data_IF_201818837944
#
_entry.id   IF_201818837944
#
_cell.length_a   1.000
_cell.length_b   1.000
_cell.length_c   1.000
_cell.angle_alpha   90.00
_cell.angle_beta   90.00
_cell.angle_gamma   90.00
#
_symmetry.space_group_name_H-M   'P 1'
#
loop_
_entity.id
_entity.type
_entity.pdbx_description
1 polymer ?
#
# COMPACT_ATOMS: atom_id res chain seq x y z
N UNK A 1 13.10 19.27 3.46
CA UNK A 1 11.96 18.76 3.18
C UNK A 1 11.67 17.29 2.96
N UNK A 2 10.82 16.98 3.74
CA UNK A 2 10.57 15.28 4.04
C UNK A 2 10.31 14.81 2.95
N UNK A 3 11.13 13.82 2.26
CA UNK A 3 10.70 12.77 0.79
C UNK A 3 10.95 11.46 1.35
N UNK A 4 10.33 10.36 0.84
CA UNK A 4 10.41 8.87 0.58
C UNK A 4 9.80 8.39 -0.27
N UNK A 5 10.16 7.62 -0.86
CA UNK A 5 10.32 6.25 -1.97
C UNK A 5 9.19 5.34 -2.23
N UNK A 6 8.07 5.29 -2.94
CA UNK A 6 7.20 3.91 -2.77
C UNK A 6 7.05 3.53 -4.41
N UNK A 7 7.30 2.62 -4.11
CA UNK A 7 7.20 1.46 -5.18
C UNK A 7 5.87 0.83 -5.43
N UNK A 8 5.10 0.67 -6.57
CA UNK A 8 4.39 -0.28 -6.51
C UNK A 8 4.40 -1.46 -7.47
N UNK A 9 3.56 -2.51 -6.70
CA UNK A 9 4.10 -3.72 -7.12
C UNK A 9 2.72 -4.64 -7.03
N UNK A 10 2.28 -5.82 -8.34
CA UNK A 10 1.20 -6.24 -8.22
C UNK A 10 1.22 -7.29 -8.85
N UNK A 11 0.61 -8.21 -8.77
CA UNK A 11 0.24 -9.31 -10.13
C UNK A 11 -0.10 -8.51 -11.12
N UNK A 12 -0.07 -9.77 -12.41
CA UNK A 12 -0.25 -9.20 -13.48
C UNK A 12 -2.20 -8.68 -13.45
N UNK A 13 -2.69 -8.18 -14.11
CA UNK A 13 -3.91 -7.50 -14.19
C UNK A 13 -4.65 -7.30 -12.84
N UNK A 14 -3.66 -7.35 -12.15
CA UNK A 14 -4.75 -6.80 -10.52
C UNK A 14 -4.49 -5.60 -10.32
N UNK A 15 -4.42 -4.05 -11.43
CA UNK A 15 -4.62 -2.88 -11.45
C UNK A 15 -3.16 -2.12 -10.71
N UNK A 16 -2.18 -2.74 -11.30
CA UNK A 16 -1.06 -1.66 -10.85
C UNK A 16 -1.63 -0.44 -11.52
N UNK A 17 -1.32 -0.25 -12.83
CA UNK A 17 -1.59 1.18 -13.40
C UNK A 17 -2.38 1.91 -13.20
N UNK A 18 -4.06 1.15 -13.22
CA UNK A 18 -5.13 1.99 -12.43
C UNK A 18 -5.01 2.73 -11.53
N UNK A 19 -4.32 2.18 -10.34
CA UNK A 19 -3.81 2.22 -8.92
C UNK A 19 -2.96 4.04 -9.13
N UNK A 20 -1.64 3.17 -9.88
CA UNK A 20 -0.97 4.55 -9.92
C UNK A 20 -1.37 5.86 -10.62
N UNK A 21 -2.31 5.57 -11.70
CA UNK A 21 -3.37 6.99 -11.94
C UNK A 21 -4.29 7.70 -10.82
N UNK A 22 -4.80 6.50 -10.68
CA UNK A 22 -5.58 6.98 -9.33
C UNK A 22 -4.96 7.48 -8.03
N UNK A 23 -3.71 7.56 -8.14
CA UNK A 23 -2.89 8.25 -6.94
C UNK A 23 -2.73 9.42 -7.56
N UNK A 24 -2.08 9.69 -8.22
CA UNK A 24 -1.64 10.63 -8.88
C UNK A 24 -2.72 11.81 -9.56
N UNK A 25 -4.17 11.48 -9.65
CA UNK A 25 -5.51 11.97 -10.06
C UNK A 25 -5.52 12.30 -8.56
N UNK A 26 -5.97 11.94 -7.24
CA UNK A 26 -6.24 11.97 -6.04
C UNK A 26 -5.23 12.88 -5.14
N UNK A 27 -4.36 13.28 -6.02
CA UNK A 27 -3.32 14.40 -5.24
C UNK A 27 -3.10 15.12 -6.21
N UNK A 28 -3.75 15.50 -7.03
CA UNK A 28 -3.81 16.88 -7.65
C UNK A 28 -2.97 16.87 -9.25
N UNK A 29 -1.87 15.86 -9.15
CA UNK A 29 -0.99 15.54 -10.19
C UNK A 29 -1.56 15.46 -11.47
N UNK A 30 -2.72 14.80 -11.62
CA UNK A 30 -3.13 14.72 -12.81
C UNK A 30 -4.40 15.18 -12.59
N UNK A 31 -5.19 16.09 -14.19
CA UNK A 31 -6.24 16.63 -13.96
C UNK A 31 -7.64 15.94 -14.46
N UNK A 32 -7.09 14.78 -14.82
CA UNK A 32 -8.14 13.56 -15.69
C UNK A 32 -7.51 11.94 -15.13
N UNK A 33 -7.68 11.08 -14.99
CA UNK A 33 -7.27 10.04 -14.90
C UNK A 33 -7.31 9.01 -16.06
N UNK A 34 -6.12 8.56 -16.49
CA UNK A 34 -6.05 8.02 -17.69
C UNK A 34 -6.55 6.33 -17.75
N UNK A 35 -6.88 5.77 -18.74
CA UNK A 35 -7.68 4.33 -18.25
C UNK A 35 -6.58 3.66 -19.51
N UNK A 36 -6.42 2.24 -18.52
CA UNK A 36 -5.22 1.15 -19.69
C UNK A 36 -6.46 0.87 -21.45
N UNK A 37 -7.25 0.97 -20.77
CA UNK A 37 -8.34 0.15 -21.66
C UNK A 37 -8.37 1.80 -23.13
N UNK A 38 -8.25 3.02 -22.77
CA UNK A 38 -8.32 3.80 -23.83
C UNK A 38 -6.65 3.96 -24.16
N UNK A 39 -5.87 3.52 -23.47
CA UNK A 39 -4.43 3.81 -23.89
C UNK A 39 -4.19 4.65 -23.17
N UNK A 40 -5.06 5.90 -23.03
CA UNK A 40 -4.52 7.56 -22.54
C UNK A 40 -3.49 7.45 -21.15
N UNK A 41 -3.10 6.00 -20.21
CA UNK A 41 -2.88 6.34 -18.77
C UNK A 41 -1.26 7.23 -18.86
N UNK A 42 -1.22 7.89 -18.63
CA UNK A 42 0.30 8.70 -18.18
C UNK A 42 1.29 8.42 -17.71
N UNK A 43 1.34 7.38 -17.42
CA UNK A 43 2.23 6.66 -17.06
C UNK A 43 3.43 5.32 -18.32
N UNK A 44 2.07 5.15 -18.91
CA UNK A 44 2.41 4.70 -19.77
C UNK A 44 2.52 5.00 -21.51
N UNK A 45 4.04 5.32 -21.47
CA UNK A 45 4.62 6.48 -22.30
C UNK A 45 5.19 5.51 -23.43
N UNK A 46 5.57 3.91 -23.29
CA UNK A 46 6.05 3.49 -24.83
C UNK A 46 4.87 2.57 -25.62
N UNK A 47 5.26 3.23 -27.12
CA UNK A 47 4.08 2.19 -27.71
C UNK A 47 3.90 0.60 -27.08
N UNK A 48 4.92 0.14 -27.29
CA UNK A 48 5.26 -1.75 -26.62
C UNK A 48 4.17 -2.02 -25.12
N UNK A 49 4.96 -1.08 -24.41
CA UNK A 49 3.57 -1.35 -23.11
C UNK A 49 2.51 -0.69 -23.40
N UNK A 50 1.82 -0.03 -23.49
CA UNK A 50 0.14 0.50 -24.52
C UNK A 50 -0.46 -1.01 -25.49
N UNK A 51 0.28 -1.75 -26.10
CA UNK A 51 0.11 -2.28 -27.05
C UNK A 51 0.56 -4.12 -26.64
N UNK A 52 0.91 -4.09 -25.40
CA UNK A 52 0.42 -5.63 -24.73
C UNK A 52 -0.18 -5.36 -23.29
N UNK A 53 -0.70 -3.93 -22.59
CA UNK A 53 -1.30 -3.59 -21.26
C UNK A 53 -0.44 -4.18 -20.54
N UNK A 54 1.32 -3.94 -20.15
CA UNK A 54 1.91 -3.97 -19.44
C UNK A 54 3.41 -3.25 -18.96
N UNK A 55 3.89 -2.75 -17.70
CA UNK A 55 5.26 -2.19 -17.75
C UNK A 55 6.24 -3.08 -17.98
N UNK A 56 7.32 -2.15 -18.84
CA UNK A 56 8.52 -2.97 -19.07
C UNK A 56 9.40 -2.31 -18.52
N UNK A 57 9.65 -0.84 -18.28
CA UNK A 57 10.30 -0.70 -17.41
C UNK A 57 9.57 0.35 -16.19
N UNK A 58 11.07 0.52 -15.24
CA UNK A 58 10.37 1.57 -14.06
C UNK A 58 10.16 3.07 -14.24
N UNK A 59 8.97 3.77 -14.10
CA UNK A 59 8.61 4.94 -14.20
C UNK A 59 8.52 5.59 -13.19
N UNK A 60 8.93 6.83 -13.00
CA UNK A 60 8.68 7.65 -11.68
C UNK A 60 7.54 8.88 -11.81
N UNK A 61 7.09 8.96 -10.91
CA UNK A 61 6.41 10.68 -10.74
C UNK A 61 6.47 11.29 -9.54
N UNK A 62 6.37 12.11 -8.86
CA UNK A 62 6.59 12.97 -7.81
C UNK A 62 5.35 13.66 -7.50
N UNK A 63 4.48 13.57 -6.35
CA UNK A 63 3.68 14.73 -5.86
C UNK A 63 3.63 14.80 -4.62
N UNK A 64 3.22 15.88 -3.96
CA UNK A 64 2.73 16.08 -2.93
C UNK A 64 1.89 15.06 -1.61
N UNK A 65 2.17 15.08 -0.92
CA UNK A 65 1.57 14.33 0.63
C UNK A 65 1.46 14.91 1.85
N UNK A 66 0.70 15.98 1.96
CA UNK A 66 1.00 16.84 3.34
C UNK A 66 1.94 17.46 3.18
N UNK A 67 3.04 17.58 3.78
CA UNK A 67 4.58 18.30 3.89
C UNK A 67 5.36 17.64 3.68
N UNK A 68 5.09 16.47 2.90
CA UNK A 68 5.82 15.51 2.47
C UNK A 68 5.99 15.13 1.01
N UNK A 69 7.10 15.04 -0.18
CA UNK A 69 6.81 14.92 -1.41
C UNK A 69 6.99 12.94 -1.29
N UNK A 70 6.08 13.10 -2.06
CA UNK A 70 6.50 11.17 -2.39
C UNK A 70 6.64 11.20 -3.73
N UNK A 71 7.74 9.87 -4.08
CA UNK A 71 8.03 9.65 -5.36
C UNK A 71 8.10 7.97 -5.69
N UNK A 72 6.48 8.31 -6.48
CA UNK A 72 6.31 7.22 -6.97
C UNK A 72 6.93 6.81 -8.12
N UNK A 73 7.48 4.89 -7.96
CA UNK A 73 8.01 4.37 -8.89
C UNK A 73 6.71 3.18 -9.50
N UNK A 74 6.63 3.30 -10.94
CA UNK A 74 5.88 2.16 -11.06
C UNK A 74 6.80 0.99 -11.67
N UNK A 75 6.71 0.02 -11.17
CA UNK A 75 7.40 -1.51 -11.68
C UNK A 75 7.02 -1.90 -12.38
N UNK A 76 8.21 -3.16 -13.05
CA UNK A 76 7.18 -4.01 -13.71
C UNK A 76 6.80 -5.35 -13.20
N UNK A 77 5.59 -5.54 -13.39
CA UNK A 77 4.89 -6.60 -12.95
C UNK A 77 4.82 -8.03 -13.91
N UNK A 78 6.18 -7.55 -14.15
CA UNK A 78 5.79 -10.00 -15.21
C UNK A 78 7.13 -9.88 -15.01
N UNK A 79 7.16 -10.60 -14.79
CA UNK A 79 8.33 -11.85 -13.99
C UNK A 79 9.54 -12.40 -14.91
N UNK A 80 9.48 -11.56 -16.13
CA UNK A 80 10.63 -11.67 -16.92
C UNK A 80 11.44 -10.47 -16.96
N UNK A 81 10.72 -9.52 -16.21
CA UNK A 81 11.88 -8.11 -15.50
C UNK A 81 12.11 -8.34 -14.60
N UNK A 82 12.48 -9.26 -13.50
CA UNK A 82 12.62 -9.47 -12.66
C UNK A 82 13.96 -8.85 -11.95
N UNK A 83 15.08 -8.55 -12.92
CA UNK A 83 16.46 -7.78 -12.43
C UNK A 83 15.91 -6.33 -12.22
N UNK A 84 15.15 -5.54 -13.29
CA UNK A 84 14.56 -4.12 -13.21
C UNK A 84 13.77 -4.07 -12.06
N UNK A 85 12.66 -5.01 -11.71
CA UNK A 85 12.20 -4.84 -10.22
C UNK A 85 13.36 -4.54 -9.32
N UNK A 86 14.45 -5.87 -9.41
CA UNK A 86 15.28 -6.02 -8.18
C UNK A 86 16.22 -4.82 -8.04
N UNK A 87 16.45 -3.77 -8.94
CA UNK A 87 17.23 -2.70 -9.12
C UNK A 87 16.53 -1.84 -8.30
N UNK A 88 14.88 -2.14 -8.50
CA UNK A 88 14.32 -0.58 -8.19
C UNK A 88 13.79 -0.99 -6.42
N UNK A 89 13.67 -2.22 -6.35
CA UNK A 89 13.62 -2.86 -5.15
C UNK A 89 14.39 -2.43 -4.30
N UNK A 90 16.05 -2.08 -4.45
CA UNK A 90 17.20 -1.39 -3.69
C UNK A 90 17.10 0.26 -3.25
N UNK A 91 15.79 1.39 -4.23
CA UNK A 91 15.41 2.37 -3.77
C UNK A 91 14.73 2.84 -3.10
N UNK A 92 13.32 1.33 -2.94
CA UNK A 92 12.26 1.68 -2.38
C UNK A 92 12.40 2.15 -0.69
N UNK A 93 11.86 3.09 -0.14
CA UNK A 93 11.51 3.31 1.27
C UNK A 93 10.26 2.08 1.84
N UNK A 94 9.03 2.21 0.87
CA UNK A 94 8.19 1.47 1.02
C UNK A 94 7.26 0.43 -0.33
N UNK A 95 6.75 -0.07 0.00
CA UNK A 95 5.99 -0.58 -1.22
C UNK A 95 4.22 -0.75 -0.80
N UNK A 96 4.13 -0.49 -2.05
CA UNK A 96 2.54 -0.69 -1.97
C UNK A 96 2.36 -2.08 -2.86
N UNK A 97 2.06 -3.20 -2.59
CA UNK A 97 1.41 -4.51 -2.58
C UNK A 97 0.03 -4.37 -2.80
N UNK A 98 -0.13 -4.13 -4.52
CA UNK A 98 -1.85 -4.33 -5.04
C UNK A 98 -2.25 -5.86 -5.39
N UNK A 99 -2.83 -5.95 -4.35
CA UNK A 99 -3.80 -7.55 -4.91
C UNK A 99 -5.07 -7.60 -5.58
N UNK A 100 -5.85 -8.32 -6.22
CA UNK A 100 -7.10 -8.64 -6.62
C UNK A 100 -7.94 -9.09 -5.99
N UNK A 101 -9.11 -8.24 -5.59
CA UNK A 101 -9.99 -8.83 -4.52
C UNK A 101 -10.90 -10.29 -5.29
N UNK A 102 -11.19 -9.87 -6.12
CA UNK A 102 -11.59 -10.99 -7.73
C UNK A 102 -10.55 -12.73 -7.77
N UNK A 103 -9.10 -12.14 -7.28
CA UNK A 103 -8.44 -13.48 -7.62
C UNK A 103 -7.80 -13.72 -6.30
N UNK A 104 -8.00 -12.84 -5.41
CA UNK A 104 -7.11 -13.24 -4.03
C UNK A 104 -5.60 -13.42 -4.41
N UNK A 105 -4.74 -14.07 -3.25
CA UNK A 105 -3.65 -14.13 -3.42
C UNK A 105 -3.07 -14.86 -4.78
N UNK A 106 -2.07 -14.77 -5.07
CA UNK A 106 -1.59 -15.35 -6.88
C UNK A 106 -0.39 -15.78 -6.32
N UNK A 107 0.03 -16.99 -6.73
CA UNK A 107 1.64 -17.21 -6.67
C UNK A 107 2.74 -15.98 -6.89
N UNK A 108 2.36 -15.53 -8.20
CA UNK A 108 3.40 -14.18 -8.37
C UNK A 108 3.48 -12.94 -7.22
N UNK A 109 2.08 -13.23 -6.30
CA UNK A 109 2.28 -12.32 -5.42
C UNK A 109 2.83 -12.58 -3.97
N UNK A 110 3.17 -13.67 -3.93
CA UNK A 110 4.04 -14.49 -2.95
C UNK A 110 5.36 -14.27 -3.28
N UNK A 111 5.75 -14.48 -4.29
CA UNK A 111 6.85 -14.10 -4.67
C UNK A 111 7.55 -12.86 -4.68
N UNK A 112 6.44 -11.72 -5.40
CA UNK A 112 6.93 -10.61 -4.49
C UNK A 112 7.23 -10.29 -3.38
N UNK A 113 6.12 -10.71 -2.52
CA UNK A 113 6.10 -10.84 -1.27
C UNK A 113 7.73 -11.49 -0.44
N UNK A 114 7.90 -12.51 -1.00
CA UNK A 114 9.27 -13.41 -0.40
C UNK A 114 10.68 -11.54 -1.26
N UNK A 115 10.34 -11.31 -1.97
CA UNK A 115 11.08 -10.01 -2.50
C UNK A 115 11.37 -9.09 -1.54
N UNK A 116 10.20 -8.78 -1.14
CA UNK A 116 10.22 -7.45 -0.27
C UNK A 116 10.45 -7.85 1.40
N UNK A 117 10.02 -9.20 1.50
CA UNK A 117 10.91 -10.03 2.71
C UNK A 117 12.01 -9.93 2.79
N UNK A 118 12.79 -10.23 1.73
CA UNK A 118 14.57 -10.30 1.28
C UNK A 118 14.96 -8.73 1.62
N UNK A 119 14.62 -7.76 1.02
CA UNK A 119 14.74 -6.41 0.62
C UNK A 119 14.51 -5.71 2.32
N UNK A 120 13.77 -6.40 2.99
CA UNK A 120 12.83 -6.02 4.51
C UNK A 120 12.53 -4.23 3.86
N UNK A 121 12.01 -4.65 3.02
CA UNK A 121 11.09 -3.07 2.73
C UNK A 121 9.60 -3.09 3.45
N UNK A 122 9.28 -2.39 4.34
CA UNK A 122 7.90 -2.03 4.62
C UNK A 122 6.37 -1.90 3.71
N UNK A 123 5.87 -3.12 3.76
CA UNK A 123 4.77 -2.86 2.73
C UNK A 123 3.24 -2.44 3.61
N UNK A 124 2.59 -1.32 2.59
CA UNK A 124 1.34 -1.02 2.76
C UNK A 124 0.30 -2.39 1.56
N UNK A 125 -0.36 -2.67 1.85
CA UNK A 125 -1.31 -3.62 0.92
C UNK A 125 -2.64 -3.05 0.69
N UNK A 126 -3.03 -2.77 -0.54
CA UNK A 126 -4.36 -2.56 -1.47
C UNK A 126 -5.09 -3.34 -2.13
N UNK A 127 -5.73 -3.85 -1.84
CA UNK A 127 -7.09 -4.92 -1.97
C UNK A 127 -7.97 -4.13 -3.29
N UNK A 128 -7.68 -4.30 -4.72
CA UNK A 128 -7.88 -3.90 -5.56
C UNK A 128 -9.30 -4.59 -5.85
N UNK A 129 -10.19 -4.32 -6.94
CA UNK A 129 -11.62 -4.54 -7.76
C UNK A 129 -12.18 -4.76 -6.51
N UNK A 130 -12.46 -4.29 -5.74
CA UNK A 130 -13.63 -4.94 -4.69
C UNK A 130 -14.93 -4.55 -4.74
N UNK A 131 -15.14 -4.16 -6.21
CA UNK A 131 -16.59 -3.27 -7.20
C UNK A 131 -16.59 -4.73 -8.02
N UNK A 132 -16.19 -5.63 -7.74
CA UNK A 132 -16.45 -7.25 -9.04
C UNK A 132 -17.10 -8.04 -8.29
N UNK A 133 -18.14 -8.17 -8.78
CA UNK A 133 -19.25 -9.37 -8.35
C UNK A 133 -18.43 -10.89 -7.63
N UNK A 134 -18.93 -11.23 -6.44
CA UNK A 134 -18.74 -12.33 -5.84
C UNK A 134 -16.80 -12.09 -4.81
N UNK A 135 -16.59 -10.78 -5.20
CA UNK A 135 -15.56 -10.18 -3.68
C UNK A 135 -15.86 -10.39 -2.73
N UNK A 136 -15.50 -11.26 -1.40
CA UNK A 136 -15.71 -11.30 -0.46
C UNK A 136 -14.03 -10.90 0.62
N UNK A 137 -14.24 -9.76 1.13
CA UNK A 137 -13.44 -9.12 1.70
C UNK A 137 -13.02 -9.97 3.26
N UNK A 138 -13.56 -10.36 3.62
CA UNK A 138 -13.07 -11.22 4.94
C UNK A 138 -12.60 -12.57 4.61
N UNK A 139 -13.04 -13.28 3.42
CA UNK A 139 -12.26 -14.35 2.61
C UNK A 139 -10.75 -13.46 2.29
N UNK A 140 -10.96 -12.71 1.37
CA UNK A 140 -9.53 -11.76 0.97
C UNK A 140 -8.68 -11.72 2.08
N UNK A 141 -8.66 -11.19 3.33
CA UNK A 141 -8.18 -10.84 4.10
C UNK A 141 -7.73 -12.31 4.77
N UNK A 142 -8.78 -13.39 5.26
CA UNK A 142 -8.08 -14.28 5.85
C UNK A 142 -6.84 -14.65 4.90
N UNK A 143 -7.12 -14.87 3.31
CA UNK A 143 -6.03 -15.70 2.51
C UNK A 143 -4.77 -14.62 2.53
N UNK A 144 -4.99 -13.28 2.96
CA UNK A 144 -3.53 -12.67 3.08
C UNK A 144 -2.91 -12.99 4.43
N UNK A 145 -3.40 -13.08 5.27
CA UNK A 145 -3.27 -13.08 6.38
C UNK A 145 -2.47 -14.85 6.46
N UNK A 146 -3.26 -16.15 5.92
CA UNK A 146 -2.47 -17.27 6.14
C UNK A 146 -1.10 -17.36 4.97
N UNK A 147 -1.48 -16.68 3.80
CA UNK A 147 -0.23 -16.88 2.49
C UNK A 147 1.06 -15.87 2.62
N UNK A 148 0.30 -14.60 3.26
CA UNK A 148 1.56 -13.49 3.25
C UNK A 148 2.27 -13.27 4.72
N UNK A 149 1.40 -12.78 5.75
CA UNK A 149 1.74 -12.54 7.17
C UNK A 149 0.86 -12.26 7.97
N UNK A 150 0.55 -13.26 9.28
CA UNK A 150 -0.29 -12.75 10.41
C UNK A 150 -0.74 -11.22 10.45
N UNK A 151 0.49 -10.35 10.39
CA UNK A 151 0.39 -9.42 10.56
C UNK A 151 -0.23 -8.03 9.93
N UNK A 152 -1.17 -8.91 8.77
CA UNK A 152 -1.65 -8.13 7.86
C UNK A 152 -2.91 -7.81 8.56
N UNK A 153 -3.33 -6.57 8.59
CA UNK A 153 -4.30 -5.70 9.83
C UNK A 153 -5.16 -4.89 8.57
N UNK A 154 -6.65 -4.98 8.58
CA UNK A 154 -7.60 -4.03 7.75
C UNK A 154 -7.29 -2.65 9.20
N UNK A 155 -7.21 -1.72 8.05
CA UNK A 155 -6.27 -0.36 8.50
C UNK A 155 -8.22 0.81 7.85
N UNK A 156 -8.96 0.41 7.60
CA UNK A 156 -9.95 0.52 6.91
C UNK A 156 -10.36 1.50 8.54
N UNK A 157 -10.79 3.17 8.42
CA UNK A 157 -10.90 3.79 9.43
C UNK A 157 -9.74 3.97 10.91
N UNK A 158 -8.57 3.18 10.47
CA UNK A 158 -7.48 3.84 11.38
C UNK A 158 -7.04 5.05 11.29
N UNK A 159 -6.95 6.19 11.93
CA UNK A 159 -6.65 7.59 11.76
C UNK A 159 -4.99 7.84 12.79
N UNK A 160 -4.25 8.15 12.26
CA UNK A 160 -2.84 8.37 13.03
C UNK A 160 -3.10 9.72 13.16
N UNK A 161 -3.40 10.00 14.71
CA UNK A 161 -3.22 11.38 14.86
C UNK A 161 -1.30 11.88 15.37
N UNK A 162 -1.07 13.06 16.48
CA UNK A 162 0.02 13.54 16.72
C UNK A 162 0.51 12.47 17.42
N UNK A 163 -0.52 11.64 18.47
CA UNK A 163 -0.10 11.08 20.00
C UNK A 163 -0.86 9.61 19.80
N UNK A 164 -1.65 9.40 19.34
CA UNK A 164 -2.63 8.17 19.60
C UNK A 164 -3.61 7.96 18.13
N UNK A 165 -3.65 6.77 18.16
CA UNK A 165 -4.44 6.24 16.88
C UNK A 165 -5.76 6.37 17.62
N UNK A 166 -6.87 6.86 16.54
CA UNK A 166 -7.76 6.57 16.98
C UNK A 166 -8.54 6.12 15.62
N UNK A 167 -9.85 5.56 15.79
CA UNK A 167 -10.38 4.82 14.92
C UNK A 167 -12.43 5.54 14.76
N UNK A 168 -12.09 5.50 13.33
CA UNK A 168 -13.68 6.31 13.30
C UNK A 168 -14.10 5.22 11.89
N UNK A 169 -15.89 5.00 11.75
CA UNK A 169 -16.21 4.26 10.76
C UNK A 169 -15.82 4.78 9.55
N UNK A 170 -15.65 4.01 8.49
CA UNK A 170 -15.06 4.36 6.99
C UNK A 170 -16.45 4.62 6.79
N UNK A 171 -16.22 5.26 5.78
CA UNK A 171 -17.47 5.87 4.21
C UNK A 171 -17.29 5.14 3.48
N UNK A 172 -15.98 4.51 3.45
CA UNK A 172 -15.73 3.83 1.95
C UNK A 172 -16.69 2.61 1.90
N UNK A 173 -17.43 2.23 0.47
CA UNK A 173 -18.47 1.36 0.59
C UNK A 173 -17.71 0.13 0.58
N UNK A 174 -16.30 -0.23 0.70
CA UNK A 174 -15.69 -1.84 0.75
C UNK A 174 -14.95 -2.18 1.84
N UNK A 175 -15.04 -0.82 3.16
CA UNK A 175 -14.58 -1.15 4.28
C UNK A 175 -15.55 -1.76 5.30
N UNK A 176 -15.03 -2.24 6.43
CA UNK A 176 -15.77 -3.21 6.88
C UNK A 176 -16.44 -2.41 8.08
N UNK A 177 -18.19 -2.84 8.05
CA UNK A 177 -18.95 -1.92 8.25
C UNK A 177 -18.77 -1.99 10.02
N UNK A 178 -18.80 -1.22 10.66
CA UNK A 178 -18.78 -0.51 11.88
C UNK A 178 -17.68 -1.68 12.36
N UNK A 179 -16.35 -1.77 12.34
CA UNK A 179 -15.43 -2.89 13.24
C UNK A 179 -15.47 -1.86 14.57
N UNK A 180 -15.42 -2.84 15.45
CA UNK A 180 -15.28 -2.02 16.56
C UNK A 180 -13.98 -1.70 17.16
N UNK A 181 -13.57 -0.49 17.22
CA UNK A 181 -12.73 0.71 17.62
C UNK A 181 -11.13 -0.45 18.89
N UNK A 182 -12.37 -1.42 19.76
CA UNK A 182 -11.20 -2.10 20.65
C UNK A 182 -10.80 -3.52 19.65
N UNK A 183 -11.41 -4.24 19.29
CA UNK A 183 -11.29 -4.93 18.02
C UNK A 183 -9.81 -4.75 17.33
N UNK A 184 -10.49 -3.39 16.65
CA UNK A 184 -9.33 -3.34 15.72
C UNK A 184 -8.17 -2.53 16.33
N UNK A 185 -8.26 -2.10 17.79
CA UNK A 185 -6.79 -1.78 18.49
C UNK A 185 -6.53 -3.10 19.23
N UNK A 186 -6.79 -3.85 19.27
CA UNK A 186 -6.28 -5.64 19.63
C UNK A 186 -5.07 -6.32 18.57
N UNK A 187 -6.41 -5.89 17.76
CA UNK A 187 -5.56 -6.96 16.69
C UNK A 187 -4.16 -5.84 16.08
N UNK A 188 -4.04 -4.82 15.94
CA UNK A 188 -2.95 -3.89 15.97
C UNK A 188 -1.88 -4.36 16.98
N UNK A 189 -2.57 -4.12 18.48
CA UNK A 189 -1.71 -4.54 19.34
C UNK A 189 -0.93 -5.88 19.28
N UNK A 190 -1.69 -6.88 18.77
CA UNK A 190 -0.83 -8.15 19.26
C UNK A 190 0.25 -8.75 18.02
N UNK A 191 0.31 -7.52 16.89
CA UNK A 191 1.41 -7.92 15.87
C UNK A 191 2.88 -7.07 16.45
N UNK A 192 2.98 -6.73 17.95
CA UNK A 192 3.77 -6.50 18.53
C UNK A 192 4.16 -6.89 19.71
N UNK A 193 4.83 -7.34 20.60
CA UNK A 193 5.18 -7.31 22.04
C UNK A 193 5.06 -6.15 23.18
N UNK A 194 5.89 -5.14 22.44
CA UNK A 194 5.89 -4.01 22.96
C UNK A 194 4.48 -3.33 22.92
N UNK A 195 3.83 -3.06 21.83
CA UNK A 195 2.64 -2.59 21.21
C UNK A 195 1.69 -3.21 22.11
N UNK A 196 1.66 -4.47 22.18
CA UNK A 196 0.80 -5.03 23.03
C UNK A 196 0.95 -5.05 24.66
N UNK A 197 1.97 -4.67 25.22
CA UNK A 197 2.38 -4.71 26.79
C UNK A 197 1.60 -3.16 26.76
N UNK A 198 1.99 -2.12 25.73
CA UNK A 198 1.49 -0.69 25.62
C UNK A 198 0.03 -0.61 26.03
N UNK A 199 -0.58 -1.18 24.96
CA UNK A 199 -1.62 -1.20 24.78
C UNK A 199 -2.64 -1.64 26.80
N UNK A 200 -2.21 -3.03 26.91
CA UNK A 200 -2.49 -3.24 28.19
C UNK A 200 -2.43 -2.36 29.09
N UNK A 201 -1.69 -1.82 29.14
CA UNK A 201 -0.83 -0.67 30.20
C UNK A 201 -2.17 0.53 30.47
N UNK A 202 -2.12 1.04 28.86
CA UNK A 202 -2.50 2.70 29.00
C UNK A 202 -3.79 2.24 28.37
N UNK A 203 -4.52 1.61 27.69
CA UNK A 203 -5.61 1.00 26.76
C UNK A 203 -5.74 2.12 25.35
N UNK A 204 -4.59 2.35 25.25
CA UNK A 204 -4.24 3.10 23.64
C UNK A 204 -3.12 3.09 22.99
N UNK A 205 -3.07 2.87 21.59
CA UNK A 205 -2.02 2.92 20.91
C UNK A 205 -0.98 4.22 20.29
N UNK A 206 0.22 4.22 20.58
CA UNK A 206 0.52 5.65 20.34
C UNK A 206 0.79 5.35 18.48
N UNK A 207 0.93 6.17 18.07
CA UNK A 207 0.87 6.18 16.52
C UNK A 207 2.24 6.07 16.21
N UNK A 208 3.28 6.52 16.77
CA UNK A 208 4.67 6.76 16.33
C UNK A 208 5.11 4.97 17.05
N UNK A 209 5.17 4.41 17.81
CA UNK A 209 4.56 2.84 18.31
C UNK A 209 4.11 2.27 16.72
N UNK A 210 3.49 2.47 16.16
CA UNK A 210 2.45 1.82 15.14
C UNK A 210 3.46 1.85 13.51
N UNK A 211 4.31 3.02 13.59
CA UNK A 211 5.10 3.88 12.73
C UNK A 211 6.30 2.86 12.86
N UNK A 212 6.48 3.05 13.89
CA UNK A 212 8.23 1.48 14.03
C UNK A 212 7.38 0.28 13.57
N UNK A 213 6.33 -0.37 13.93
CA UNK A 213 5.94 -1.79 13.90
C UNK A 213 5.97 -1.69 12.27
N UNK A 214 4.93 -0.97 11.71
CA UNK A 214 5.29 -0.76 10.19
C UNK A 214 6.52 -0.95 9.91
N UNK A 215 7.07 0.08 9.87
CA UNK A 215 8.81 0.42 9.53
C UNK A 215 9.59 -1.35 10.00
N UNK A 216 9.56 -1.76 10.94
CA UNK A 216 10.07 -2.86 11.32
C UNK A 216 9.56 -4.55 11.01
N UNK A 217 8.15 -4.21 9.50
CA UNK A 217 7.74 -5.09 9.04
C UNK A 217 6.77 -6.46 9.89
N UNK A 218 6.29 -5.68 11.08
CA UNK A 218 5.60 -6.47 11.73
C UNK A 218 4.04 -6.48 12.04
N UNK A 219 3.85 -5.25 11.50
CA UNK A 219 2.78 -4.97 10.66
C UNK A 219 2.14 -4.33 9.27
N UNK A 220 1.23 -4.98 8.75
CA UNK A 220 1.32 -4.71 7.19
C UNK A 220 -0.24 -3.91 6.87
N UNK A 221 -0.60 -2.87 6.70
CA UNK A 221 -1.63 -2.17 6.91
C UNK A 221 -2.25 -2.85 5.58
N UNK A 222 -3.56 -2.78 5.89
CA UNK A 222 -4.17 -3.48 4.69
C UNK A 222 -5.48 -2.37 4.11
N UNK A 223 -6.01 -2.01 2.98
CA UNK A 223 -6.96 -1.27 2.59
C UNK A 223 -7.44 -2.05 1.52
N UNK A 224 -9.25 -1.41 1.33
CA UNK A 224 -9.69 -2.65 0.46
C UNK A 224 -10.74 -0.84 -0.56
N UNK A 225 -11.20 -1.70 -1.82
CA UNK A 225 -11.08 -0.19 -2.49
C UNK A 225 -10.95 -0.78 -3.97
N UNK A 226 -11.34 0.40 -4.49
CA UNK A 226 -11.38 0.33 -6.37
C UNK A 226 -11.13 1.36 -7.06
N UNK A 227 -9.83 0.81 -7.30
CA UNK A 227 -8.85 2.21 -8.05
C UNK A 227 -9.73 2.47 -9.14
N UNK A 228 -10.43 2.16 -9.86
CA UNK A 228 -11.21 2.55 -11.08
C UNK A 228 -12.13 3.54 -10.91
N UNK A 229 -12.61 3.00 -9.32
CA UNK A 229 -13.57 3.98 -9.08
C UNK A 229 -13.30 5.28 -8.07
N UNK A 230 -12.22 5.09 -7.63
CA UNK A 230 -11.57 5.80 -6.39
C UNK A 230 -11.93 5.54 -5.26
N UNK A 231 -12.20 4.24 -4.97
CA UNK A 231 -13.00 4.27 -3.46
C UNK A 231 -11.62 3.39 -2.78
N UNK A 232 -11.90 3.88 -1.86
CA UNK A 232 -10.67 3.79 -0.92
C UNK A 232 -9.29 3.92 -1.04
N UNK A 233 -9.01 5.09 -2.09
CA UNK A 233 -7.61 4.95 -2.63
C UNK A 233 -7.35 6.50 -1.95
N UNK A 234 -8.43 6.93 -1.51
CA UNK A 234 -7.85 8.52 -0.10
C UNK A 234 -7.38 8.52 0.86
N UNK A 235 -8.32 7.72 1.63
CA UNK A 235 -8.24 6.56 2.73
C UNK A 235 -6.77 6.11 2.72
N UNK A 236 -7.14 5.45 1.88
CA UNK A 236 -5.03 4.84 1.65
C UNK A 236 -4.09 6.00 1.91
N UNK A 237 -3.77 6.64 0.69
CA UNK A 237 -3.27 7.68 0.82
C UNK A 237 -3.04 8.52 2.20
N UNK A 238 -4.29 8.83 2.83
CA UNK A 238 -4.56 9.37 4.18
C UNK A 238 -3.40 8.83 5.07
N UNK A 239 -3.47 7.57 5.28
CA UNK A 239 -3.07 6.42 6.05
C UNK A 239 -1.15 5.98 5.29
N UNK A 240 -1.05 6.31 4.56
CA UNK A 240 0.17 6.47 4.04
C UNK A 240 0.96 7.88 4.47
N UNK A 241 0.49 8.67 4.08
CA UNK A 241 0.85 9.86 4.70
C UNK A 241 1.51 9.93 5.99
N UNK A 242 0.32 9.26 6.94
CA UNK A 242 0.45 9.54 8.25
C UNK A 242 1.28 8.26 8.95
N UNK A 243 1.49 7.05 8.18
CA UNK A 243 2.06 5.95 9.03
C UNK A 243 3.08 5.72 8.09
N UNK A 244 3.60 6.71 7.36
CA UNK A 244 4.99 6.20 6.53
C UNK A 244 6.25 7.27 7.12
N UNK A 245 6.84 6.81 7.50
CA UNK A 245 8.43 7.42 8.10
C UNK A 245 9.31 7.66 7.16
N UNK A 246 9.94 9.38 6.89
CA UNK A 246 10.90 9.92 5.99
C UNK A 246 12.19 9.35 6.40
N UNK A 247 12.86 8.50 5.46
CA UNK A 247 13.92 8.06 6.21
C UNK A 247 15.38 9.14 6.23
N UNK A 248 15.98 9.11 6.70
CA UNK A 248 16.80 10.07 7.78
C UNK A 248 18.31 9.24 6.19
N UNK A 249 18.19 10.02 5.50
CA UNK A 249 19.43 9.80 4.29
C UNK A 249 20.54 10.11 5.12
N UNK A 250 20.93 10.81 5.60
CA UNK A 250 21.97 11.59 6.07
C UNK A 250 23.45 10.71 6.75
N UNK A 251 22.30 9.80 7.40
CA UNK A 251 23.31 8.59 8.44
C UNK A 251 23.84 7.56 6.96
N UNK A 252 23.12 7.60 6.44
CA UNK A 252 23.29 6.27 5.78
C UNK A 252 24.57 6.40 4.88
N UNK A 253 24.63 7.26 4.10
CA UNK A 253 25.47 7.93 2.94
C UNK A 253 26.60 8.74 3.39
N UNK A 254 26.71 9.22 4.68
CA UNK A 254 27.96 9.82 5.43
C UNK A 254 28.58 10.67 4.85
N UNK A 255 28.28 11.84 4.91
CA UNK A 255 28.96 13.43 4.27
C UNK A 255 30.16 13.32 5.28
#
# INVERSE_FOLDING_TARGET
>A
MKRFVIGILAHVDAGKTTMSEAILYETGKLKKMGRVDNRDAFLDTFALERARGITIFSKQAVFPLGDTFVTLLDTPGHVDFSAEMERTLQVLDYAVLIVSGADGVQGHTETLWRLLRRYRIPVFIFVNKMDQKGTDRDAVLASLKERLDHGVVDFSGVIGNEDVLTFSASAEPFAAVCRDPEEAAEEIATCDEVLLEAYLADGTLKTDDVRKVIHDRKLFPCFFGSALKLSGVREFLTALGEFATCPDYTKDFGA
#
